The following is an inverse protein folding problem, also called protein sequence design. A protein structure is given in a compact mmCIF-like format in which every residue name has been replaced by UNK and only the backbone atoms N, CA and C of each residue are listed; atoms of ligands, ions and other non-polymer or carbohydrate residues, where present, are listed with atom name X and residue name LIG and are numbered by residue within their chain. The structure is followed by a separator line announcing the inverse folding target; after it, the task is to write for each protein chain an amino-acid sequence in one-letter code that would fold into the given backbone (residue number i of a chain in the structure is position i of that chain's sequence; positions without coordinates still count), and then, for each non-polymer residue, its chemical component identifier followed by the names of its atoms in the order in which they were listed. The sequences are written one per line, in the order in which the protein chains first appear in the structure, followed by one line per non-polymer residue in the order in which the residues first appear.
data_IF_879933430099
#
_entry.id   IF_879933430099
#
_cell.length_a   1.000
_cell.length_b   1.000
_cell.length_c   1.000
_cell.angle_alpha   90.00
_cell.angle_beta   90.00
_cell.angle_gamma   90.00
#
_symmetry.space_group_name_H-M   'P 1'
#
loop_
_entity.id
_entity.type
_entity.pdbx_description
1 polymer ?
#
# COMPACT_ATOMS: atom_id res chain seq x y z
N UNK A 1 -18.04 11.20 18.76
CA UNK A 1 -18.10 9.25 18.67
C UNK A 1 -16.45 9.24 18.61
N UNK A 2 -15.83 7.49 19.47
CA UNK A 2 -14.69 7.74 19.05
C UNK A 2 -15.22 6.48 17.99
N UNK A 3 -14.77 6.91 16.62
CA UNK A 3 -14.59 5.88 15.57
C UNK A 3 -13.55 4.87 16.01
N UNK A 4 -13.85 3.58 16.07
CA UNK A 4 -12.66 2.78 15.99
C UNK A 4 -12.14 2.34 14.92
N UNK A 5 -10.60 2.52 14.38
CA UNK A 5 -9.75 1.96 13.43
C UNK A 5 -9.72 0.23 13.30
N UNK A 6 -10.44 -0.18 12.51
CA UNK A 6 -10.04 -2.28 12.30
C UNK A 6 -9.08 -2.22 11.41
N UNK A 7 -8.02 -2.84 11.60
CA UNK A 7 -6.74 -2.94 10.71
C UNK A 7 -6.66 -4.60 10.64
N UNK A 8 -5.95 -5.12 9.44
CA UNK A 8 -5.57 -6.44 9.15
C UNK A 8 -3.83 -6.49 8.64
N UNK A 9 -3.29 -7.31 8.56
CA UNK A 9 -1.70 -7.05 8.19
C UNK A 9 -1.55 -8.12 6.89
N UNK A 10 -1.16 -7.25 6.00
CA UNK A 10 -0.17 -7.96 4.80
C UNK A 10 1.41 -7.83 5.14
N UNK A 11 1.95 -8.90 4.01
CA UNK A 11 3.43 -9.25 4.93
C UNK A 11 3.69 -9.78 3.39
N UNK A 12 4.99 -9.35 2.87
CA UNK A 12 5.59 -10.38 1.81
C UNK A 12 7.20 -9.97 2.26
N UNK A 13 7.83 -11.13 1.72
CA UNK A 13 9.33 -11.43 1.96
C UNK A 13 9.83 -10.63 0.26
N UNK A 14 11.26 -10.83 0.48
CA UNK A 14 12.47 -10.73 -0.79
C UNK A 14 11.96 -12.14 -1.44
N UNK A 15 11.81 -13.35 -0.54
CA UNK A 15 11.66 -14.26 -1.94
C UNK A 15 10.24 -14.50 -2.68
N UNK A 16 9.36 -13.92 -2.32
CA UNK A 16 8.30 -13.38 -3.21
C UNK A 16 6.86 -14.16 -2.54
N UNK A 17 7.03 -14.35 -1.43
CA UNK A 17 6.03 -15.09 -0.06
C UNK A 17 5.24 -13.74 0.57
N UNK A 18 3.65 -14.30 0.41
CA UNK A 18 2.89 -13.59 0.87
C UNK A 18 2.22 -13.84 1.84
N UNK A 19 1.98 -13.39 3.14
CA UNK A 19 0.86 -13.52 3.94
C UNK A 19 -0.17 -12.45 4.11
N UNK A 20 -1.35 -12.93 4.84
CA UNK A 20 -2.66 -11.33 5.17
C UNK A 20 -2.80 -12.36 6.51
N UNK A 21 -2.87 -11.49 7.55
CA UNK A 21 -3.44 -12.04 8.94
C UNK A 21 -4.55 -11.14 9.18
N UNK A 22 -6.00 -11.65 9.51
CA UNK A 22 -6.98 -10.92 9.93
C UNK A 22 -7.59 -11.13 11.38
N UNK A 23 -8.11 -10.25 12.14
CA UNK A 23 -8.96 -10.42 12.97
C UNK A 23 -10.00 -10.31 13.86
N UNK A 24 -11.26 -12.01 13.00
CA UNK A 24 -12.20 -11.83 12.96
C UNK A 24 -12.86 -12.92 13.95
N UNK A 25 -13.50 -12.33 14.79
CA UNK A 25 -14.92 -12.26 15.86
C UNK A 25 -13.22 -12.79 17.57
N UNK A 26 -12.44 -11.77 16.99
CA UNK A 26 -11.47 -12.10 18.18
C UNK A 26 -10.18 -12.91 17.96
N UNK A 27 -10.38 -13.95 17.15
CA UNK A 27 -9.69 -15.07 16.45
C UNK A 27 -8.75 -14.29 15.15
N UNK A 28 -7.68 -15.10 15.23
CA UNK A 28 -6.73 -14.48 14.10
C UNK A 28 -6.73 -15.43 13.09
N UNK A 29 -7.09 -15.30 11.85
CA UNK A 29 -7.29 -15.77 10.77
C UNK A 29 -5.78 -15.13 9.54
N UNK A 30 -4.79 -16.78 9.40
CA UNK A 30 -3.96 -16.57 8.31
C UNK A 30 -4.01 -17.07 7.07
N UNK A 31 -3.92 -16.19 5.84
CA UNK A 31 -4.27 -16.47 4.84
C UNK A 31 -2.43 -16.69 4.23
N UNK A 32 -1.73 -17.69 3.85
CA UNK A 32 -0.55 -17.99 3.30
C UNK A 32 -0.06 -18.03 2.33
N UNK A 33 -0.06 -17.53 0.94
CA UNK A 33 0.54 -18.22 -0.22
C UNK A 33 1.13 -17.37 -0.66
N UNK A 34 2.52 -17.20 -1.88
CA UNK A 34 3.02 -16.55 -2.37
C UNK A 34 2.10 -16.15 -3.81
N UNK A 35 0.46 -16.82 -3.90
CA UNK A 35 -0.36 -15.88 -4.98
C UNK A 35 -0.93 -14.95 -4.36
N UNK A 36 -1.02 -14.65 -3.03
CA UNK A 36 -1.92 -13.30 -2.08
C UNK A 36 -1.50 -12.23 -2.72
N UNK A 37 -0.98 -11.65 -3.78
CA UNK A 37 -0.13 -10.30 -4.05
C UNK A 37 -1.00 -8.99 -3.88
N UNK A 38 -2.55 -9.19 -3.74
CA UNK A 38 -3.23 -8.23 -3.72
C UNK A 38 -4.41 -8.21 -2.28
N UNK A 39 -4.44 -7.41 -1.95
CA UNK A 39 -5.36 -7.67 -0.60
C UNK A 39 -6.00 -5.99 -0.66
N UNK A 40 -7.28 -5.92 -0.53
CA UNK A 40 -7.88 -4.43 0.32
C UNK A 40 -8.71 -4.61 1.18
N UNK A 41 -8.95 -3.62 2.11
CA UNK A 41 -9.31 -3.55 3.65
C UNK A 41 -10.68 -4.15 3.91
N UNK A 42 -11.80 -4.63 2.93
CA UNK A 42 -13.00 -5.21 2.91
C UNK A 42 -13.59 -5.44 1.93
N UNK A 43 -14.08 -6.76 1.61
CA UNK A 43 -14.61 -7.39 3.19
C UNK A 43 -13.66 -8.37 3.54
N UNK A 44 -13.67 -9.73 4.28
CA UNK A 44 -12.69 -10.63 4.24
C UNK A 44 -11.87 -10.89 3.64
N UNK A 45 -10.69 -11.62 3.21
CA UNK A 45 -9.57 -11.74 2.36
C UNK A 45 -10.51 -13.48 1.34
N UNK A 46 -10.86 -14.07 2.38
CA UNK A 46 -11.53 -15.16 1.89
C UNK A 46 -12.65 -14.38 1.03
N UNK A 47 -13.25 -13.58 1.08
CA UNK A 47 -15.04 -13.04 0.27
C UNK A 47 -14.11 -12.42 -0.94
N UNK A 48 -12.84 -11.50 -0.63
CA UNK A 48 -12.56 -11.06 -1.61
C UNK A 48 -11.97 -11.89 -2.53
N UNK A 49 -11.22 -12.58 -2.71
CA UNK A 49 -10.84 -13.73 -3.19
C UNK A 49 -12.00 -14.70 -4.33
N UNK A 50 -13.30 -14.96 -3.10
CA UNK A 50 -14.44 -15.84 -4.23
C UNK A 50 -15.11 -14.63 -4.78
N UNK A 51 -14.92 -13.30 -4.19
CA UNK A 51 -15.66 -12.09 -5.85
C UNK A 51 -14.85 -12.13 -6.92
N UNK A 52 -13.42 -12.63 -6.74
CA UNK A 52 -13.25 -12.46 -8.26
C UNK A 52 -13.70 -13.46 -9.19
N UNK A 53 -14.53 -14.68 -8.98
CA UNK A 53 -15.07 -15.88 -9.87
C UNK A 53 -16.04 -15.03 -10.22
N UNK A 54 -16.50 -13.80 -10.06
CA UNK A 54 -17.46 -13.31 -11.02
C UNK A 54 -17.42 -12.81 -11.78
N UNK A 55 -15.64 -12.20 -12.65
CA UNK A 55 -15.73 -11.44 -13.29
C UNK A 55 -15.17 -11.99 -14.31
N UNK A 56 -15.42 -11.92 -15.86
CA UNK A 56 -14.96 -12.63 -17.25
C UNK A 56 -13.36 -12.76 -16.70
N UNK A 57 -12.39 -12.18 -16.91
CA UNK A 57 -10.87 -12.36 -16.79
C UNK A 57 -10.62 -13.44 -15.74
N UNK A 58 -11.57 -14.24 -14.66
CA UNK A 58 -11.66 -15.13 -13.53
C UNK A 58 -12.81 -16.05 -13.90
N UNK A 59 -13.23 -15.88 -15.28
CA UNK A 59 -13.99 -17.28 -14.99
C UNK A 59 -15.61 -16.74 -15.11
N UNK A 60 -16.04 -16.07 -14.85
CA UNK A 60 -17.39 -15.38 -14.77
C UNK A 60 -18.29 -14.71 -15.79
N UNK A 61 -19.13 -13.85 -15.66
CA UNK A 61 -19.48 -13.28 -16.76
C UNK A 61 -19.57 -12.11 -16.44
N UNK A 62 -19.38 -10.65 -15.64
CA UNK A 62 -19.28 -9.71 -15.11
C UNK A 62 -17.78 -8.67 -15.89
N UNK A 63 -18.28 -7.79 -16.13
CA UNK A 63 -17.05 -6.97 -16.69
C UNK A 63 -16.17 -6.39 -15.74
N UNK A 64 -15.03 -6.00 -15.73
CA UNK A 64 -14.42 -5.74 -14.85
C UNK A 64 -14.76 -4.31 -13.94
N UNK A 65 -14.68 -4.42 -13.02
CA UNK A 65 -15.22 -2.83 -12.59
C UNK A 65 -15.19 -1.96 -12.43
N UNK A 66 -15.28 -0.80 -12.76
CA UNK A 66 -14.92 1.11 -12.19
C UNK A 66 -14.86 1.54 -11.11
N UNK A 67 -15.63 1.16 -9.80
CA UNK A 67 -15.93 2.35 -8.88
C UNK A 67 -14.95 2.15 -7.98
N UNK A 68 -15.13 2.69 -6.52
CA UNK A 68 -14.17 3.23 -5.66
C UNK A 68 -14.58 1.91 -4.81
N UNK A 69 -15.08 1.12 -4.98
CA UNK A 69 -15.29 -0.27 -3.62
C UNK A 69 -14.47 -0.68 -3.51
N UNK A 70 -14.02 -1.33 -2.46
CA UNK A 70 -12.93 -2.14 -1.85
C UNK A 70 -13.04 -3.17 -2.65
N UNK A 71 -14.04 -3.95 -3.27
CA UNK A 71 -14.17 -5.15 -3.95
C UNK A 71 -13.56 -4.70 -5.15
N UNK A 72 -14.18 -3.44 -6.05
CA UNK A 72 -13.43 -3.26 -6.78
C UNK A 72 -12.76 -2.95 -7.13
N UNK A 73 -12.05 -2.22 -6.65
CA UNK A 73 -10.06 -2.19 -6.51
C UNK A 73 -9.38 -3.14 -6.33
N UNK A 74 -10.01 -4.63 -5.75
CA UNK A 74 -9.53 -6.31 -5.40
C UNK A 74 -9.22 -6.65 -7.11
N UNK A 75 -10.51 -6.69 -7.65
CA UNK A 75 -10.58 -7.15 -8.74
C UNK A 75 -9.76 -6.23 -10.07
N UNK A 76 -9.97 -4.86 -9.98
CA UNK A 76 -9.04 -4.35 -10.84
C UNK A 76 -7.15 -4.16 -10.79
N UNK A 77 -6.92 -4.67 -8.94
CA UNK A 77 -5.65 -4.69 -8.52
C UNK A 77 -5.08 -6.11 -9.19
N UNK A 78 -6.13 -7.13 -8.90
CA UNK A 78 -5.91 -8.45 -9.48
C UNK A 78 -5.57 -8.81 -10.75
N UNK A 79 -6.78 -8.04 -12.06
CA UNK A 79 -6.33 -8.33 -13.18
C UNK A 79 -5.07 -7.30 -13.63
N UNK A 80 -5.00 -6.55 -13.29
CA UNK A 80 -4.13 -5.53 -13.94
C UNK A 80 -2.32 -6.01 -13.56
N UNK A 81 -2.32 -6.54 -12.77
CA UNK A 81 -1.14 -7.79 -11.90
C UNK A 81 -1.18 -8.60 -12.79
N UNK A 82 -1.64 -9.10 -12.92
CA UNK A 82 -1.96 -10.58 -13.76
C UNK A 82 -1.23 -10.22 -15.46
N UNK A 83 -1.65 -8.72 -16.24
CA UNK A 83 -1.34 -8.35 -17.47
C UNK A 83 -0.20 -7.63 -17.41
N UNK A 84 0.41 -7.21 -16.44
CA UNK A 84 1.94 -6.64 -16.43
C UNK A 84 2.79 -8.09 -16.79
N UNK A 85 3.46 -6.68 -17.82
CA UNK A 85 4.76 -7.77 -18.29
C UNK A 85 5.88 -7.80 -17.21
N UNK A 86 6.60 -8.48 -17.30
CA UNK A 86 7.32 -9.45 -16.49
C UNK A 86 8.60 -8.08 -16.91
N UNK A 87 9.24 -7.71 -15.98
CA UNK A 87 9.93 -6.46 -15.92
C UNK A 87 11.35 -6.96 -16.31
N UNK A 88 12.16 -6.35 -17.30
CA UNK A 88 13.69 -6.41 -17.15
C UNK A 88 14.61 -5.76 -16.43
N UNK A 89 13.94 -4.85 -15.63
CA UNK A 89 14.98 -3.94 -14.73
C UNK A 89 14.06 -3.23 -13.55
N UNK A 90 14.69 -2.91 -12.81
CA UNK A 90 13.84 -1.97 -11.97
C UNK A 90 13.26 -1.01 -12.10
N UNK A 91 13.53 -0.12 -12.95
CA UNK A 91 12.67 0.75 -13.69
C UNK A 91 11.25 0.13 -13.92
N UNK A 92 11.41 -0.42 -14.85
CA UNK A 92 9.84 -1.48 -15.50
C UNK A 92 9.48 -2.17 -13.97
N UNK A 93 9.79 -2.82 -13.17
CA UNK A 93 9.15 -3.23 -11.92
C UNK A 93 8.53 -2.22 -11.16
N UNK A 94 8.86 -0.86 -11.02
CA UNK A 94 8.49 0.48 -10.34
C UNK A 94 6.76 0.69 -11.01
N UNK A 95 7.84 1.13 -12.49
CA UNK A 95 6.92 1.65 -13.55
C UNK A 95 5.37 0.68 -13.67
N UNK A 96 5.13 -0.26 -13.58
CA UNK A 96 4.01 -1.33 -13.25
C UNK A 96 3.69 -1.67 -12.01
N UNK A 97 3.85 -1.40 -10.81
CA UNK A 97 3.50 -1.96 -9.49
C UNK A 97 2.84 0.31 -9.57
N UNK A 98 3.36 1.07 -9.48
CA UNK A 98 3.25 2.46 -9.47
C UNK A 98 1.79 2.75 -10.38
N UNK A 99 2.03 1.78 -11.79
CA UNK A 99 0.53 2.30 -12.73
C UNK A 99 -0.61 1.27 -12.00
N UNK A 100 -0.64 0.29 -11.52
CA UNK A 100 -1.58 -0.33 -11.23
C UNK A 100 -2.09 0.32 -9.40
N UNK A 101 -1.27 0.74 -8.64
CA UNK A 101 -1.16 1.21 -7.50
C UNK A 101 -2.02 2.91 -7.67
N UNK A 102 -1.55 3.56 -8.49
CA UNK A 102 -2.13 5.14 -9.13
C UNK A 102 -3.77 4.05 -9.76
N UNK A 103 -3.61 3.27 -10.51
CA UNK A 103 -5.66 2.96 -11.05
C UNK A 103 -6.56 2.68 -9.82
N UNK A 104 -6.35 1.90 -9.21
CA UNK A 104 -6.67 1.79 -7.77
C UNK A 104 -7.03 3.18 -6.75
N UNK A 105 -6.27 3.77 -7.08
CA UNK A 105 -6.30 5.12 -6.28
C UNK A 105 -7.65 6.13 -5.86
N UNK A 106 -7.96 5.95 -5.41
CA UNK A 106 -9.55 6.52 -4.80
C UNK A 106 -9.66 8.19 -5.04
N UNK A 107 -9.60 8.98 -6.37
CA UNK A 107 -9.80 10.44 -6.21
C UNK A 107 -10.68 11.12 -5.15
N UNK A 108 -9.47 12.78 -5.28
CA UNK A 108 -10.43 13.28 -3.96
C UNK A 108 -11.65 13.59 -3.96
N UNK A 109 -12.32 13.44 -3.23
CA UNK A 109 -13.91 13.55 -2.88
C UNK A 109 -14.29 14.82 -2.31
N UNK A 110 -15.28 15.89 -2.79
CA UNK A 110 -15.74 16.91 -2.07
C UNK A 110 -16.71 16.80 -1.02
N UNK A 111 -17.54 15.45 -0.53
CA UNK A 111 -18.21 14.95 0.37
C UNK A 111 -17.68 13.41 1.22
N UNK A 112 -18.35 13.03 2.06
CA UNK A 112 -18.50 12.09 2.25
C UNK A 112 -19.81 10.96 1.99
N UNK A 113 -19.96 10.16 1.22
CA UNK A 113 -20.64 9.47 0.72
C UNK A 113 -21.42 8.60 1.36
N UNK A 114 -22.37 8.52 1.95
CA UNK A 114 -23.25 8.06 2.76
C UNK A 114 -23.54 6.23 3.36
N UNK A 115 -23.70 5.87 1.82
CA UNK A 115 -23.84 5.18 1.79
C UNK A 115 -22.34 3.98 1.42
N UNK A 116 -21.54 4.71 1.34
CA UNK A 116 -19.74 4.05 1.58
C UNK A 116 -19.10 4.58 2.13
N UNK A 117 -19.30 4.78 3.76
CA UNK A 117 -18.69 5.90 4.68
C UNK A 117 -17.01 5.27 5.13
N UNK A 118 -16.57 4.33 4.69
CA UNK A 118 -15.41 3.71 4.48
C UNK A 118 -14.86 3.71 3.55
N UNK A 119 -14.85 4.37 2.23
CA UNK A 119 -14.40 4.92 0.90
C UNK A 119 -13.88 6.51 1.35
N UNK A 120 -12.25 6.31 1.44
CA UNK A 120 -11.55 7.99 1.40
C UNK A 120 -10.62 8.19 0.33
N UNK A 121 -10.56 9.12 0.10
CA UNK A 121 -9.69 9.89 -0.72
C UNK A 121 -7.89 9.25 -0.62
N UNK A 122 -7.35 8.69 -1.61
CA UNK A 122 -5.92 8.39 -1.60
C UNK A 122 -4.91 9.41 -1.09
N UNK A 123 -4.38 9.44 -0.04
CA UNK A 123 -3.64 10.02 0.40
C UNK A 123 -2.15 10.54 0.22
N UNK A 124 -1.74 9.18 -0.05
CA UNK A 124 -0.24 8.80 0.00
C UNK A 124 -0.45 7.47 -1.13
N UNK A 125 0.37 6.85 -1.60
CA UNK A 125 1.24 5.49 -2.16
C UNK A 125 2.42 5.57 -1.54
N UNK A 126 2.95 3.92 -1.45
CA UNK A 126 4.51 3.70 -1.42
C UNK A 126 4.62 2.37 -2.02
N UNK A 127 5.86 2.18 -2.45
CA UNK A 127 5.88 0.90 -3.02
C UNK A 127 7.93 0.40 -2.40
N UNK A 128 7.69 -0.86 -1.85
CA UNK A 128 8.99 -0.87 -1.12
C UNK A 128 9.75 -2.27 -2.63
N UNK A 129 11.01 -1.80 -2.75
CA UNK A 129 11.82 -2.77 -3.46
C UNK A 129 12.48 -3.44 -2.23
N UNK A 130 12.15 -4.96 -2.21
CA UNK A 130 12.54 -5.88 -0.94
C UNK A 130 14.08 -6.18 -1.52
N UNK A 131 13.99 -6.10 -2.92
CA UNK A 131 15.24 -6.82 -3.42
C UNK A 131 16.78 -5.83 -3.15
N UNK A 132 16.40 -4.62 -3.13
CA UNK A 132 17.45 -3.57 -3.13
C UNK A 132 16.97 -2.74 -2.12
N UNK A 133 16.28 -3.09 -0.99
CA UNK A 133 15.68 -2.87 0.51
C UNK A 133 15.65 -1.07 0.28
N UNK A 134 14.85 -0.40 -0.80
CA UNK A 134 14.62 0.62 -1.02
C UNK A 134 13.14 1.30 -0.81
N UNK A 135 12.34 1.86 -0.39
CA UNK A 135 11.35 2.65 0.17
C UNK A 135 11.01 4.16 -0.63
N UNK A 136 10.27 3.80 -1.72
CA UNK A 136 9.71 4.99 -2.39
C UNK A 136 7.96 5.24 -1.93
N UNK A 137 7.91 6.42 -1.62
CA UNK A 137 6.60 7.72 -1.19
C UNK A 137 6.29 8.46 -2.06
N UNK A 138 5.24 7.97 -2.67
CA UNK A 138 4.10 9.50 -3.09
C UNK A 138 2.87 10.25 -2.31
N UNK A 139 3.35 11.43 -2.31
CA UNK A 139 2.23 11.98 -1.74
C UNK A 139 1.37 12.48 -3.16
N UNK A 140 -0.17 12.07 -2.70
CA UNK A 140 -1.18 12.87 -3.74
C UNK A 140 -1.66 14.64 -3.92
N UNK A 141 -0.32 15.09 -3.14
CA UNK A 141 -0.35 16.22 -2.78
C UNK A 141 0.56 17.37 -3.48
N UNK A 142 1.83 16.32 -3.95
CA UNK A 142 3.26 16.41 -4.45
C UNK A 142 3.22 15.66 -5.14
N UNK A 143 3.79 16.37 -6.54
CA UNK A 143 4.07 16.23 -7.90
C UNK A 143 5.47 15.36 -7.85
N UNK A 144 5.92 14.93 -6.92
CA UNK A 144 7.09 14.56 -6.80
C UNK A 144 7.08 12.80 -6.17
N UNK A 145 7.85 11.80 -6.71
CA UNK A 145 8.13 10.30 -6.57
C UNK A 145 9.32 10.70 -5.53
N UNK A 146 9.43 10.45 -4.24
CA UNK A 146 11.15 10.24 -3.49
C UNK A 146 11.56 8.82 -2.96
N UNK A 147 12.03 8.47 -2.97
CA UNK A 147 12.78 7.20 -2.40
C UNK A 147 13.94 7.59 -0.79
N UNK A 148 13.83 6.51 -0.53
CA UNK A 148 15.14 6.47 -0.03
C UNK A 148 15.70 4.59 0.34
N UNK A 149 16.96 4.56 0.21
CA UNK A 149 17.34 3.62 0.15
C UNK A 149 18.28 3.10 1.72
N UNK A 150 17.28 1.71 2.36
CA UNK A 150 17.80 1.24 3.43
C UNK A 150 18.56 1.08 4.07
N UNK A 151 20.07 1.09 3.03
CA UNK A 151 21.65 0.47 2.55
C UNK A 151 22.23 2.07 3.38
N UNK A 152 21.76 3.19 2.75
CA UNK A 152 22.04 4.34 3.16
C UNK A 152 22.29 4.77 4.64
N UNK A 153 21.40 3.97 5.42
CA UNK A 153 21.02 3.99 7.33
C UNK A 153 21.98 3.58 8.22
N UNK A 154 22.37 3.93 8.90
CA UNK A 154 22.97 3.10 10.07
C UNK A 154 21.95 2.36 10.97
N UNK A 155 21.63 0.78 10.70
CA UNK A 155 20.92 0.23 11.36
C UNK A 155 21.31 -0.51 12.60
N UNK A 156 22.14 -0.09 12.91
CA UNK A 156 23.24 -0.98 13.79
C UNK A 156 22.34 0.08 15.44
N UNK A 157 22.56 -1.51 16.48
CA UNK A 157 21.76 -1.35 17.76
C UNK A 157 22.27 0.08 18.32
N UNK A 158 21.62 0.84 18.53
CA UNK A 158 21.91 2.40 19.28
C UNK A 158 21.97 3.64 18.26
N UNK A 159 22.26 3.11 17.21
CA UNK A 159 22.23 4.22 15.93
C UNK A 159 21.04 5.32 16.08
N UNK A 160 20.93 6.38 16.17
CA UNK A 160 19.84 7.02 16.21
C UNK A 160 18.76 6.90 15.17
N UNK A 161 17.63 7.15 15.43
CA UNK A 161 16.69 7.22 14.57
C UNK A 161 16.56 8.06 13.77
N UNK A 162 16.45 7.87 12.58
CA UNK A 162 16.11 9.18 11.35
C UNK A 162 14.74 9.07 10.94
N UNK A 163 14.59 10.70 10.70
CA UNK A 163 13.12 10.98 10.57
C UNK A 163 13.14 12.14 9.02
N UNK A 164 12.38 12.04 8.11
CA UNK A 164 12.38 12.78 7.20
C UNK A 164 10.43 13.46 7.45
N UNK A 165 10.52 15.12 7.80
CA UNK A 165 9.35 15.27 8.04
C UNK A 165 8.97 16.24 6.57
N UNK A 166 8.11 15.29 6.21
CA UNK A 166 7.06 15.65 4.58
C UNK A 166 6.34 16.99 4.80
N UNK A 167 5.86 17.36 6.40
CA UNK A 167 5.17 18.60 6.04
C UNK A 167 6.23 19.95 5.79
N UNK A 168 6.74 19.64 6.55
CA UNK A 168 8.48 20.88 6.25
C UNK A 168 8.99 20.84 4.74
N UNK A 169 8.91 19.57 4.25
CA UNK A 169 9.50 19.55 3.04
C UNK A 169 8.77 18.93 1.77
N UNK A 170 7.57 19.60 1.48
CA UNK A 170 6.57 18.96 0.92
C UNK A 170 6.56 18.68 -0.52
N UNK A 171 8.26 19.35 -1.38
CA UNK A 171 8.41 19.25 -2.18
C UNK A 171 9.56 18.63 -2.79
N UNK A 172 10.28 17.92 -1.75
CA UNK A 172 11.28 16.89 -1.93
C UNK A 172 11.17 15.99 -3.29
N UNK A 173 11.72 15.65 -4.01
CA UNK A 173 11.66 14.83 -4.80
C UNK A 173 13.09 14.08 -4.93
N UNK A 174 13.35 12.61 -5.42
CA UNK A 174 14.18 11.63 -6.03
C UNK A 174 15.21 11.29 -4.59
N UNK A 175 16.16 10.88 -4.84
CA UNK A 175 16.95 10.18 -3.29
C UNK A 175 16.80 11.35 -2.54
N UNK A 176 16.22 11.33 -1.26
CA UNK A 176 15.90 11.66 0.09
C UNK A 176 16.60 11.12 0.87
N UNK A 177 17.60 10.34 0.85
CA UNK A 177 17.97 9.68 1.86
C UNK A 177 19.00 10.34 2.97
N UNK A 178 19.60 11.25 2.36
CA UNK A 178 20.50 12.10 2.91
C UNK A 178 19.61 13.32 3.77
N UNK A 179 18.48 13.44 3.93
CA UNK A 179 17.52 14.69 3.79
C UNK A 179 16.87 14.21 5.45
N UNK A 180 17.40 12.90 5.60
CA UNK A 180 16.65 12.23 7.01
C UNK A 180 17.77 13.39 8.08
N UNK A 181 16.96 13.52 9.82
CA UNK A 181 18.05 13.94 9.88
C UNK A 181 17.16 13.25 11.68
N UNK A 182 18.55 12.72 12.33
CA UNK A 182 18.54 12.43 13.47
C UNK A 182 17.35 12.24 14.88
N UNK A 183 16.68 11.76 15.29
CA UNK A 183 15.43 12.02 16.20
C UNK A 183 15.22 11.29 16.89
N UNK A 184 14.55 11.61 18.66
CA UNK A 184 14.41 10.61 19.52
C UNK A 184 13.14 9.78 19.18
N UNK A 185 13.23 8.83 19.02
CA UNK A 185 12.82 7.78 18.93
C UNK A 185 10.72 8.23 19.92
N UNK A 186 10.90 8.83 20.80
CA UNK A 186 9.91 9.49 21.52
C UNK A 186 9.03 10.58 21.11
N UNK A 187 9.84 11.26 19.69
CA UNK A 187 9.42 12.38 19.15
C UNK A 187 8.46 11.06 17.97
N UNK A 188 8.97 10.56 17.23
CA UNK A 188 8.61 9.99 16.34
C UNK A 188 7.11 9.62 16.58
N UNK A 189 6.90 8.87 17.86
CA UNK A 189 5.23 7.78 18.21
C UNK A 189 4.53 8.98 18.44
N UNK A 190 4.64 10.05 19.22
CA UNK A 190 4.01 11.05 19.65
C UNK A 190 3.00 11.24 18.31
N UNK A 191 3.64 11.73 17.41
CA UNK A 191 2.84 12.10 16.49
C UNK A 191 2.03 11.82 15.22
N UNK A 192 1.94 10.33 15.87
CA UNK A 192 0.72 9.35 15.42
C UNK A 192 -0.09 8.99 15.75
N UNK A 193 -0.66 9.54 17.10
CA UNK A 193 -1.90 9.15 18.43
C UNK A 193 -2.66 10.57 18.43
N UNK A 194 -1.88 11.79 18.00
CA UNK A 194 -2.56 13.30 17.85
C UNK A 194 -3.80 12.96 16.23
#
# INVERSE_FOLDING_TARGET
KIMTATLHLSLADQTGDSAIIEYIAGKPVIHHDRRYVVMTNDPTFEKQAENLKQYQEFGGDKPIPGTNAASDRFVRASYYMKLLPKPQNLREALAGVISVTRNISQPFRTSVDPENPFASSTIWRSTADLTNVCYYFESTQSPFLIWASLADFNLKKGAPAMMLDLRKYPDCFGDVSKQFVGKDPSEIVYFSLK
#
